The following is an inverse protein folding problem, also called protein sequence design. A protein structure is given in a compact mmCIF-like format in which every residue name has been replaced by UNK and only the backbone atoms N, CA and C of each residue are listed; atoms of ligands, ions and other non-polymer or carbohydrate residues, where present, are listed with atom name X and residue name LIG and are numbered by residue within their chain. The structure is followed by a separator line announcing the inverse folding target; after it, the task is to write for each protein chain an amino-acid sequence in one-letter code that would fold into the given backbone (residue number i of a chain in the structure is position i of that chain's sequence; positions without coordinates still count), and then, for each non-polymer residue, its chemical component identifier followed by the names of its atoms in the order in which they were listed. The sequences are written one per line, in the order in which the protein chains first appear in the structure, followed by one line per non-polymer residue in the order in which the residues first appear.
data_IF_265419247447
#
_entry.id   IF_265419247447
#
_cell.length_a   1.000
_cell.length_b   1.000
_cell.length_c   1.000
_cell.angle_alpha   90.00
_cell.angle_beta   90.00
_cell.angle_gamma   90.00
#
_symmetry.space_group_name_H-M   'P 1'
#
loop_
_entity.id
_entity.type
_entity.pdbx_description
1 polymer ?
#
# COMPACT_ATOMS: atom_id res chain seq x y z
N UNK A 1 28.46 35.62 -53.66
CA UNK A 1 27.45 34.98 -54.74
C UNK A 1 26.06 34.67 -53.64
N UNK A 2 25.17 35.61 -54.58
CA UNK A 2 24.08 35.95 -53.52
C UNK A 2 23.22 34.12 -54.32
N UNK A 3 22.53 33.89 -52.95
CA UNK A 3 21.62 32.66 -53.13
C UNK A 3 20.15 33.00 -53.26
N UNK A 4 19.82 33.48 -53.90
CA UNK A 4 18.64 33.94 -54.61
C UNK A 4 17.67 32.41 -54.46
N UNK A 5 17.04 32.80 -53.87
CA UNK A 5 15.83 31.40 -53.92
C UNK A 5 14.87 31.38 -54.99
N UNK A 6 15.10 30.70 -55.84
CA UNK A 6 13.92 30.77 -57.17
C UNK A 6 12.68 30.75 -56.27
N UNK A 7 11.80 30.49 -57.00
CA UNK A 7 10.18 30.64 -56.68
C UNK A 7 9.95 29.17 -56.26
N UNK A 8 9.23 29.37 -55.18
CA UNK A 8 9.16 28.13 -54.20
C UNK A 8 8.13 27.37 -54.65
N UNK A 9 8.33 26.03 -55.59
CA UNK A 9 7.19 25.56 -56.12
C UNK A 9 6.16 25.17 -54.78
N UNK A 10 4.63 25.27 -55.61
CA UNK A 10 3.94 24.68 -54.21
C UNK A 10 3.54 23.36 -53.68
N UNK A 11 4.14 22.56 -55.32
CA UNK A 11 4.67 20.77 -54.73
C UNK A 11 5.44 20.50 -53.90
N UNK A 12 6.58 21.65 -53.47
CA UNK A 12 7.72 21.14 -52.69
C UNK A 12 7.05 21.48 -51.59
N UNK A 13 6.87 22.63 -51.09
CA UNK A 13 5.74 23.06 -49.66
C UNK A 13 4.94 22.10 -49.22
N UNK A 14 4.01 21.57 -50.17
CA UNK A 14 3.39 20.61 -49.53
C UNK A 14 3.62 19.29 -49.39
N UNK A 15 4.71 18.88 -50.41
CA UNK A 15 5.49 17.51 -50.08
C UNK A 15 6.66 17.78 -48.01
N UNK A 16 7.18 18.85 -48.08
CA UNK A 16 7.53 18.95 -46.99
C UNK A 16 6.32 19.09 -45.81
N UNK A 17 5.74 20.00 -46.18
CA UNK A 17 3.95 19.63 -44.97
C UNK A 17 3.80 18.70 -44.79
N UNK A 18 3.93 17.94 -45.95
CA UNK A 18 3.11 16.46 -45.22
C UNK A 18 3.92 15.63 -44.94
N UNK A 19 5.22 15.40 -45.18
CA UNK A 19 6.40 15.23 -44.72
C UNK A 19 6.91 15.38 -42.78
N UNK A 20 6.59 16.58 -42.49
CA UNK A 20 6.26 17.02 -41.52
C UNK A 20 4.92 16.58 -40.41
N UNK A 21 3.98 16.83 -40.94
CA UNK A 21 2.36 16.73 -40.77
C UNK A 21 2.36 14.43 -40.06
N UNK A 22 3.35 14.42 -41.32
CA UNK A 22 3.35 12.72 -41.45
C UNK A 22 4.03 12.14 -40.30
N UNK A 23 4.99 13.23 -40.23
CA UNK A 23 6.15 12.42 -38.94
C UNK A 23 5.67 13.02 -37.35
N UNK A 24 5.18 14.29 -37.36
CA UNK A 24 4.54 14.98 -35.95
C UNK A 24 2.92 14.17 -35.71
N UNK A 25 2.18 13.60 -36.72
CA UNK A 25 1.40 12.60 -36.80
C UNK A 25 1.91 11.60 -36.01
N UNK A 26 2.62 10.86 -36.75
CA UNK A 26 2.77 9.32 -36.42
C UNK A 26 3.25 9.42 -35.21
N UNK A 27 4.17 10.43 -34.35
CA UNK A 27 5.36 10.37 -33.01
C UNK A 27 4.12 10.63 -32.37
N UNK A 28 2.99 11.71 -32.51
CA UNK A 28 1.89 12.01 -31.40
C UNK A 28 1.33 10.55 -31.21
N UNK A 29 0.74 9.96 -32.38
CA UNK A 29 0.02 8.71 -32.03
C UNK A 29 0.75 7.49 -31.39
N UNK A 30 1.99 7.36 -31.55
CA UNK A 30 3.10 6.89 -30.83
C UNK A 30 2.65 6.77 -29.15
N UNK A 31 2.97 8.37 -28.70
CA UNK A 31 2.97 8.54 -27.94
C UNK A 31 1.58 8.58 -26.90
N UNK A 32 0.63 8.89 -27.61
CA UNK A 32 -0.60 8.37 -26.78
C UNK A 32 -0.50 7.01 -26.98
N UNK A 33 -0.64 5.88 -27.71
CA UNK A 33 -0.25 4.73 -27.62
C UNK A 33 0.05 4.05 -26.45
N UNK A 34 1.70 5.02 -26.14
CA UNK A 34 1.92 4.31 -25.31
C UNK A 34 2.08 5.06 -24.04
N UNK A 35 1.09 6.13 -24.00
CA UNK A 35 0.18 6.50 -22.62
C UNK A 35 -1.07 5.97 -22.55
N UNK A 36 -1.65 5.55 -23.67
CA UNK A 36 -3.11 4.50 -23.29
C UNK A 36 -2.89 3.39 -22.69
N UNK A 37 -1.20 2.56 -23.17
CA UNK A 37 -1.02 1.32 -22.77
C UNK A 37 -0.50 1.37 -21.39
N UNK A 38 0.19 2.22 -21.57
CA UNK A 38 1.29 2.93 -19.57
C UNK A 38 0.23 2.05 -18.52
N UNK A 39 -1.38 2.23 -18.49
CA UNK A 39 -1.77 1.56 -17.14
C UNK A 39 -1.63 -0.21 -17.19
N UNK A 40 -1.54 -0.70 -18.70
CA UNK A 40 -1.43 -2.27 -18.40
C UNK A 40 -0.01 -2.64 -18.07
N UNK A 41 1.10 -1.82 -18.08
CA UNK A 41 2.48 -1.91 -17.22
C UNK A 41 2.47 -1.14 -15.98
N UNK A 42 1.87 -0.74 -15.70
CA UNK A 42 1.56 0.49 -14.12
C UNK A 42 1.04 -0.96 -13.31
N UNK A 43 -0.55 -1.56 -13.65
CA UNK A 43 -0.93 -2.76 -12.74
C UNK A 43 0.19 -3.89 -12.68
N UNK A 44 1.27 -3.29 -12.26
CA UNK A 44 1.81 -4.80 -11.76
C UNK A 44 1.38 -5.22 -10.49
N UNK A 45 -0.04 -6.16 -10.70
CA UNK A 45 -0.39 -6.96 -9.66
C UNK A 45 0.62 -8.44 -9.06
N UNK A 46 1.64 -7.44 -8.37
CA UNK A 46 2.17 -7.88 -7.57
C UNK A 46 1.25 -8.26 -6.22
N UNK A 47 0.68 -9.43 -5.90
CA UNK A 47 0.39 -9.77 -4.76
C UNK A 47 1.14 -9.24 -3.66
N UNK A 48 0.15 -8.77 -2.58
CA UNK A 48 1.55 -8.46 -1.48
C UNK A 48 2.13 -10.24 -1.44
N UNK A 49 3.37 -10.15 -0.88
CA UNK A 49 4.10 -11.09 -0.89
C UNK A 49 3.52 -11.65 0.04
N UNK A 50 3.63 -12.86 -0.13
CA UNK A 50 2.53 -13.69 1.00
C UNK A 50 3.46 -13.89 2.36
N UNK A 51 2.90 -13.25 2.86
CA UNK A 51 3.66 -13.32 4.35
C UNK A 51 3.26 -14.42 5.27
N UNK A 52 3.93 -15.04 5.98
CA UNK A 52 3.49 -16.16 6.75
C UNK A 52 3.13 -16.01 7.99
N UNK A 53 2.79 -14.58 8.22
CA UNK A 53 2.25 -13.92 9.58
C UNK A 53 1.74 -12.24 8.82
N UNK A 54 0.47 -12.00 9.79
CA UNK A 54 0.26 -10.49 9.80
C UNK A 54 0.26 -10.18 10.97
N UNK A 55 1.29 -9.28 11.13
CA UNK A 55 1.14 -8.60 12.67
C UNK A 55 0.54 -7.29 12.90
N UNK A 56 -0.37 -7.48 13.86
CA UNK A 56 -1.43 -6.38 14.30
C UNK A 56 -0.57 -5.57 15.70
N UNK A 57 -0.32 -4.47 16.22
CA UNK A 57 0.34 -3.98 16.97
C UNK A 57 -1.29 -3.03 17.30
N UNK A 58 -1.60 -3.58 19.04
CA UNK A 58 -2.43 -2.85 19.27
C UNK A 58 -2.56 -1.82 20.56
N UNK A 59 -2.22 -1.17 21.18
CA UNK A 59 -2.34 -0.37 22.32
C UNK A 59 -3.30 0.46 23.13
N UNK A 60 -3.36 0.18 24.24
CA UNK A 60 -4.78 0.20 25.17
C UNK A 60 -6.19 -0.05 24.19
N UNK A 61 -6.32 0.26 23.20
CA UNK A 61 -7.68 0.12 22.59
C UNK A 61 -7.23 -0.08 21.01
N UNK A 62 -8.36 -0.92 20.38
CA UNK A 62 -8.12 -1.49 19.11
C UNK A 62 -9.63 -0.76 18.07
N UNK A 63 -9.25 0.08 17.46
CA UNK A 63 -10.48 1.01 16.41
C UNK A 63 -10.94 -0.85 15.63
N UNK A 64 -12.12 -0.89 15.61
CA UNK A 64 -12.70 -1.43 14.48
C UNK A 64 -12.41 -1.85 13.16
N UNK A 65 -11.86 -0.52 12.82
CA UNK A 65 -11.72 -0.69 11.48
C UNK A 65 -10.60 -0.86 11.07
N UNK A 66 -9.49 -0.96 11.94
CA UNK A 66 -8.42 -1.52 12.13
C UNK A 66 -8.46 -3.06 11.86
N UNK A 67 -8.88 -3.69 12.97
CA UNK A 67 -9.25 -4.95 12.97
C UNK A 67 -10.40 -5.54 11.72
N UNK A 68 -10.94 -4.29 11.02
CA UNK A 68 -11.30 -5.09 9.85
C UNK A 68 -11.17 -5.02 8.68
N UNK A 69 -9.91 -4.13 8.91
CA UNK A 69 -8.59 -3.89 7.28
C UNK A 69 -7.44 -5.38 7.23
N UNK A 70 -7.17 -5.48 9.05
CA UNK A 70 -6.19 -6.59 9.08
C UNK A 70 -7.41 -8.33 8.47
N UNK A 71 -8.55 -8.39 9.15
CA UNK A 71 -9.46 -8.82 8.76
C UNK A 71 -9.50 -9.35 7.27
N UNK A 72 -9.96 -8.47 6.29
CA UNK A 72 -9.62 -8.19 4.97
C UNK A 72 -8.54 -8.17 4.15
N UNK A 73 -7.30 -8.37 4.84
CA UNK A 73 -5.91 -8.68 4.72
C UNK A 73 -5.68 -10.36 4.74
N UNK A 74 -6.06 -11.14 5.70
CA UNK A 74 -6.21 -12.05 6.09
C UNK A 74 -6.74 -13.07 4.73
N UNK A 75 -8.23 -12.77 4.89
CA UNK A 75 -8.95 -13.00 3.96
C UNK A 75 -8.64 -12.96 2.28
N UNK A 76 -7.84 -11.76 1.80
CA UNK A 76 -7.25 -11.72 0.51
C UNK A 76 -6.22 -12.52 0.54
N UNK A 77 -5.80 -13.52 1.48
CA UNK A 77 -4.70 -14.68 1.68
C UNK A 77 -3.14 -13.82 1.53
N UNK A 78 -3.21 -12.80 2.00
CA UNK A 78 -1.97 -11.71 2.71
C UNK A 78 -1.04 -12.58 3.66
N UNK A 79 -1.64 -13.31 4.49
CA UNK A 79 -1.12 -13.87 5.16
C UNK A 79 -1.57 -15.62 5.85
N UNK A 80 -0.76 -16.56 6.14
CA UNK A 80 -1.75 -17.53 6.75
C UNK A 80 -2.27 -17.52 8.20
N UNK A 81 -1.54 -16.63 9.14
CA UNK A 81 -1.79 -16.82 10.51
C UNK A 81 -1.93 -14.90 10.99
N UNK A 82 -2.81 -14.55 11.88
CA UNK A 82 -3.03 -13.61 12.37
C UNK A 82 -2.50 -13.09 13.81
N UNK A 83 -1.54 -12.24 14.01
CA UNK A 83 -0.75 -12.22 15.40
C UNK A 83 -1.37 -10.52 15.73
N UNK A 84 -1.64 -10.90 17.30
CA UNK A 84 -2.34 -9.04 17.89
C UNK A 84 -0.98 -8.84 18.85
N UNK A 85 -0.27 -8.34 18.78
CA UNK A 85 0.36 -7.63 19.61
C UNK A 85 -0.18 -6.49 20.10
N UNK A 86 -0.90 -7.22 21.80
CA UNK A 86 -1.78 -6.60 22.86
C UNK A 86 -1.24 -5.52 23.92
N UNK A 87 -1.06 -4.39 23.70
CA UNK A 87 -0.81 -3.70 25.15
C UNK A 87 -1.63 -3.36 25.95
N UNK A 88 -2.36 -3.90 27.01
CA UNK A 88 -3.44 -3.35 27.93
C UNK A 88 -3.20 -1.74 28.44
N UNK A 89 -4.27 -1.42 29.03
CA UNK A 89 -3.99 -0.15 29.40
C UNK A 89 -3.93 -0.45 31.10
N UNK A 90 -2.79 0.57 31.50
CA UNK A 90 -1.79 0.15 32.63
C UNK A 90 -2.90 1.69 33.23
N UNK A 91 -2.76 1.48 35.08
CA UNK A 91 -3.49 2.61 35.66
C UNK A 91 -2.64 4.20 35.31
N UNK A 92 -1.59 4.07 34.63
CA UNK A 92 -0.57 4.98 33.86
C UNK A 92 -1.32 5.84 32.55
N UNK A 93 -2.37 4.49 31.35
CA UNK A 93 -2.94 4.83 30.48
C UNK A 93 -3.65 6.39 30.41
N UNK A 94 -3.69 7.59 29.41
CA UNK A 94 -4.16 8.21 29.33
C UNK A 94 -5.82 7.89 29.19
N UNK A 95 -6.58 6.53 28.93
CA UNK A 95 -7.67 6.29 28.35
C UNK A 95 -7.86 6.04 29.50
N UNK A 96 -7.54 5.14 30.80
CA UNK A 96 -8.10 4.89 31.72
C UNK A 96 -8.89 3.27 32.39
N UNK A 97 -8.69 2.74 30.99
CA UNK A 97 -9.49 1.27 30.74
C UNK A 97 -8.67 0.29 31.18
N UNK A 98 -8.91 -0.48 32.22
CA UNK A 98 -7.68 -1.19 33.05
C UNK A 98 -8.32 -2.82 32.63
N UNK A 99 -9.22 -2.94 31.54
CA UNK A 99 -9.93 -4.18 31.16
C UNK A 99 -8.99 -4.67 30.21
N UNK A 100 -9.05 -6.52 30.13
CA UNK A 100 -8.61 -7.01 29.37
C UNK A 100 -9.46 -7.28 27.91
N UNK A 101 -8.96 -6.81 26.68
CA UNK A 101 -9.83 -6.51 26.06
C UNK A 101 -9.37 -7.75 24.75
N UNK A 102 -8.45 -8.89 25.60
CA UNK A 102 -8.28 -9.91 24.51
C UNK A 102 -9.42 -10.85 24.18
N UNK A 103 -10.54 -10.83 24.55
CA UNK A 103 -11.49 -11.30 24.42
C UNK A 103 -12.54 -11.15 23.58
N UNK A 104 -12.59 -9.96 23.37
CA UNK A 104 -13.34 -8.76 22.27
C UNK A 104 -12.25 -8.81 21.60
N UNK A 105 -11.25 -8.26 21.06
CA UNK A 105 -10.81 -8.54 19.81
C UNK A 105 -10.67 -10.08 18.92
N UNK A 106 -10.17 -11.07 20.20
CA UNK A 106 -10.77 -12.67 19.49
C UNK A 106 -11.98 -12.76 18.75
N UNK A 107 -12.81 -11.86 19.32
CA UNK A 107 -14.29 -12.60 18.87
C UNK A 107 -14.76 -11.36 17.57
N UNK A 108 -14.04 -10.01 17.49
CA UNK A 108 -14.32 -8.96 16.50
C UNK A 108 -13.57 -9.58 15.24
N UNK A 109 -12.22 -9.93 15.57
CA UNK A 109 -11.82 -11.13 14.46
C UNK A 109 -12.34 -12.20 13.98
N UNK A 110 -13.16 -12.73 14.43
CA UNK A 110 -14.00 -14.34 14.23
C UNK A 110 -14.98 -14.00 13.47
N UNK A 111 -15.64 -12.79 14.18
CA UNK A 111 -16.78 -12.28 13.42
C UNK A 111 -16.39 -12.17 12.24
N UNK A 112 -15.76 -11.04 12.01
CA UNK A 112 -15.08 -10.20 11.01
C UNK A 112 -14.47 -12.43 9.92
N UNK A 113 -14.63 -13.19 10.44
CA UNK A 113 -14.43 -13.98 9.49
C UNK A 113 -13.30 -14.99 9.37
N UNK A 114 -12.19 -14.27 10.21
CA UNK A 114 -10.97 -15.00 10.30
C UNK A 114 -11.06 -16.44 11.30
N UNK A 115 -10.42 -17.56 11.27
CA UNK A 115 -10.71 -18.87 11.56
C UNK A 115 -10.06 -18.58 13.10
N UNK A 116 -10.42 -18.68 13.94
CA UNK A 116 -10.06 -18.83 15.44
C UNK A 116 -8.48 -19.44 15.70
N UNK A 117 -8.16 -20.74 15.23
CA UNK A 117 -7.04 -21.20 14.98
C UNK A 117 -5.84 -20.44 14.05
N UNK A 118 -6.37 -19.88 13.73
CA UNK A 118 -5.08 -18.96 13.25
C UNK A 118 -5.11 -17.68 13.63
N UNK A 119 -5.29 -17.26 15.26
CA UNK A 119 -5.48 -15.73 15.46
C UNK A 119 -4.41 -16.07 16.81
N UNK A 120 -3.47 -15.64 16.95
CA UNK A 120 -2.75 -15.41 18.02
C UNK A 120 -2.65 -14.22 18.77
N UNK A 121 -3.10 -14.22 19.57
CA UNK A 121 -3.33 -13.03 20.60
C UNK A 121 -1.92 -12.64 21.77
N UNK A 122 -0.97 -12.18 21.22
CA UNK A 122 0.01 -12.12 22.48
C UNK A 122 -0.50 -10.82 23.31
N UNK A 123 -0.79 -10.80 25.15
CA UNK A 123 -0.58 -9.40 25.68
C UNK A 123 1.04 -9.13 25.91
N UNK A 124 1.24 -8.32 25.90
CA UNK A 124 2.24 -7.30 26.07
C UNK A 124 2.33 -7.21 27.48
N UNK A 125 3.17 -7.30 28.57
CA UNK A 125 3.30 -7.22 29.73
C UNK A 125 3.68 -5.90 29.85
N UNK A 126 2.98 -4.83 30.62
CA UNK A 126 3.74 -3.59 30.27
C UNK A 126 5.42 -3.55 31.02
N UNK A 127 6.11 -2.78 30.58
CA UNK A 127 7.81 -2.88 31.32
C UNK A 127 7.62 -2.23 32.47
N UNK A 128 8.38 -3.45 32.96
CA UNK A 128 8.44 -3.39 34.44
C UNK A 128 9.09 -2.08 34.82
N UNK A 129 8.07 -1.45 36.00
CA UNK A 129 8.74 -0.25 36.73
C UNK A 129 10.51 -0.20 37.48
N UNK A 130 11.65 0.36 36.52
CA UNK A 130 12.41 -0.53 37.16
C UNK A 130 13.55 -1.32 36.34
N UNK A 131 13.44 -2.01 35.30
CA UNK A 131 13.84 -2.23 34.03
C UNK A 131 14.85 -1.13 33.88
N UNK A 132 15.98 -1.40 33.73
CA UNK A 132 17.17 -0.34 33.23
C UNK A 132 16.08 0.16 31.43
N UNK A 133 16.52 1.02 31.46
CA UNK A 133 16.42 1.61 30.09
C UNK A 133 18.00 0.74 29.25
N UNK A 134 17.86 -0.51 28.17
CA UNK A 134 19.03 -0.69 27.06
C UNK A 134 19.87 0.65 27.52
N UNK A 135 21.14 0.68 27.89
CA UNK A 135 21.80 1.93 27.97
C UNK A 135 21.99 2.22 26.27
N UNK A 136 21.99 2.88 25.58
CA UNK A 136 21.81 4.00 24.42
C UNK A 136 23.28 3.58 23.91
N UNK A 137 23.01 2.19 23.19
CA UNK A 137 24.32 2.21 22.12
C UNK A 137 24.57 2.84 21.25
N UNK A 138 24.46 4.53 21.25
CA UNK A 138 24.72 5.09 20.36
C UNK A 138 25.82 6.38 20.68
#
# INVERSE_FOLDING_TARGET
MSTHPGPISVQEVLHKARLFFSGFFLSLILIFGLIAFSPLFLIRDRPFPKSDALVLEAKETVPQDILKNAADGFKKGYAGILIVLYSPATTNSNLGVTQDLTAEIQNSLVTLGVEESKILIYKLEPYPIGARNFPNLF
#
